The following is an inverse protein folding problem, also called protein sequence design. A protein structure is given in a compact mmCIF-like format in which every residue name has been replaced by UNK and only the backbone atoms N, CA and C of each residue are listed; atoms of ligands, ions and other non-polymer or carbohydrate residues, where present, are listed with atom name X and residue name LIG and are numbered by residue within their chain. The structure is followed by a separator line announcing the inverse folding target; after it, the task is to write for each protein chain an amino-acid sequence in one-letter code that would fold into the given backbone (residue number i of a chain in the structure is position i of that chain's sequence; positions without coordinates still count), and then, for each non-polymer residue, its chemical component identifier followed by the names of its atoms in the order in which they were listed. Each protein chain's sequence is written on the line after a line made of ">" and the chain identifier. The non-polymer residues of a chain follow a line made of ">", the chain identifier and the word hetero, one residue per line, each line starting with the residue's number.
data_IF_424294665182
#
_entry.id   IF_424294665182
#
_cell.length_a   1.000
_cell.length_b   1.000
_cell.length_c   1.000
_cell.angle_alpha   90.00
_cell.angle_beta   90.00
_cell.angle_gamma   90.00
#
_symmetry.space_group_name_H-M   'P 1'
#
loop_
_entity.id
_entity.type
_entity.pdbx_description
1 polymer ?
#
# COMPACT_ATOMS: atom_id res chain seq x y z
N UNK A 1 14.14 0.25 5.43
CA UNK A 1 12.76 -0.14 4.96
C UNK A 1 12.18 -1.18 5.04
N UNK A 2 10.83 -0.30 5.73
CA UNK A 2 9.94 -0.83 6.28
C UNK A 2 8.54 -0.49 5.94
N UNK A 3 7.33 -1.86 6.10
CA UNK A 3 6.33 -1.33 5.49
C UNK A 3 5.28 -1.30 6.23
N UNK A 4 4.82 -0.25 6.07
CA UNK A 4 3.71 0.68 6.82
C UNK A 4 2.35 0.23 6.09
N UNK A 5 1.38 0.14 7.22
CA UNK A 5 -0.02 0.04 7.37
C UNK A 5 -0.66 1.28 8.47
N UNK A 6 -1.66 1.68 7.34
CA UNK A 6 -2.77 2.62 8.27
C UNK A 6 -4.30 1.81 8.48
N UNK A 7 -5.02 1.41 9.20
CA UNK A 7 -6.20 1.13 9.30
C UNK A 7 -7.11 1.72 8.70
N UNK A 8 -8.13 0.82 8.05
CA UNK A 8 -9.46 1.96 7.04
C UNK A 8 -8.87 2.98 6.20
N UNK A 9 -7.61 3.08 5.91
CA UNK A 9 -7.35 3.81 4.99
C UNK A 9 -8.17 3.00 2.95
N UNK A 10 -9.05 4.44 2.92
CA UNK A 10 -10.02 4.51 2.07
C UNK A 10 -10.38 6.02 1.38
N UNK A 11 -9.72 6.11 0.14
CA UNK A 11 -10.03 7.14 -1.01
C UNK A 11 -10.10 6.84 -2.29
N UNK A 12 -10.27 7.87 -2.83
CA UNK A 12 -10.88 7.88 -4.58
C UNK A 12 -9.35 8.64 -5.33
N UNK A 13 -9.37 8.15 -6.35
CA UNK A 13 -8.51 8.48 -7.31
C UNK A 13 -9.26 10.00 -7.59
N UNK A 14 -8.18 11.22 -7.67
CA UNK A 14 -8.93 12.82 -7.77
C UNK A 14 -8.46 13.50 -9.49
N UNK A 15 -8.15 12.07 -10.28
CA UNK A 15 -8.17 11.99 -11.92
C UNK A 15 -7.80 10.65 -12.50
N UNK A 16 -8.52 10.55 -13.40
CA UNK A 16 -8.23 9.63 -14.38
C UNK A 16 -6.52 9.22 -14.94
N UNK A 17 -6.59 7.90 -14.53
CA UNK A 17 -5.11 7.85 -14.78
C UNK A 17 -4.95 6.50 -15.69
N UNK A 18 -3.56 6.26 -16.92
CA UNK A 18 -3.33 5.13 -17.56
C UNK A 18 -2.61 4.43 -16.62
N UNK A 19 -2.25 3.48 -17.43
CA UNK A 19 -1.23 1.98 -17.48
C UNK A 19 0.19 2.35 -17.10
N UNK A 20 0.45 3.63 -17.43
CA UNK A 20 2.06 3.55 -17.52
C UNK A 20 2.29 4.99 -16.36
N UNK A 21 1.77 5.90 -16.05
CA UNK A 21 1.74 6.88 -14.68
C UNK A 21 1.90 6.51 -13.30
N UNK A 22 2.89 6.82 -12.92
CA UNK A 22 3.59 6.34 -11.70
C UNK A 22 3.33 7.62 -10.72
N UNK A 23 2.61 8.70 -10.84
CA UNK A 23 2.23 9.64 -9.99
C UNK A 23 1.36 9.69 -9.77
N UNK A 24 0.43 9.49 -8.85
CA UNK A 24 -1.03 9.01 -8.48
C UNK A 24 -1.76 9.95 -8.01
N UNK A 25 -2.59 10.72 -8.16
CA UNK A 25 -3.78 11.82 -7.51
C UNK A 25 -4.45 11.33 -6.83
N UNK A 26 -4.89 11.56 -5.70
CA UNK A 26 -5.61 10.61 -4.51
C UNK A 26 -6.86 12.22 -4.40
N UNK A 27 -7.96 11.77 -3.63
CA UNK A 27 -8.99 13.01 -3.06
C UNK A 27 -8.28 13.26 -1.85
N UNK A 28 -8.13 12.08 -0.89
CA UNK A 28 -7.39 12.48 0.31
C UNK A 28 -5.94 11.36 0.85
N UNK A 29 -5.00 11.86 0.60
CA UNK A 29 -3.75 11.28 0.79
C UNK A 29 -3.28 11.12 2.51
N UNK A 30 -4.24 11.71 3.51
CA UNK A 30 -3.75 11.47 4.64
C UNK A 30 -4.21 10.23 5.47
N UNK A 31 -5.18 9.48 4.68
CA UNK A 31 -5.72 7.82 4.81
C UNK A 31 -4.66 7.13 4.67
N UNK A 32 -3.74 7.29 4.40
CA UNK A 32 -2.40 6.58 4.06
C UNK A 32 -1.11 6.88 4.76
N UNK A 33 -0.51 5.51 5.28
CA UNK A 33 0.58 6.36 6.19
C UNK A 33 1.53 6.91 5.56
N UNK A 34 2.48 7.84 6.36
CA UNK A 34 3.56 8.17 6.86
C UNK A 34 4.55 7.70 5.86
N UNK A 35 5.21 7.79 4.90
CA UNK A 35 6.40 7.06 4.19
C UNK A 35 8.01 7.93 5.02
N UNK A 36 8.52 7.11 5.49
CA UNK A 36 10.35 7.70 5.29
C UNK A 36 11.08 7.06 4.01
N UNK A 37 12.17 7.15 4.09
CA UNK A 37 13.23 6.74 3.24
C UNK A 37 13.33 5.44 3.09
N UNK A 38 12.91 5.02 1.99
CA UNK A 38 12.76 3.80 1.37
C UNK A 38 11.66 2.91 2.27
N UNK A 39 10.76 3.28 3.08
CA UNK A 39 9.87 2.50 3.41
C UNK A 39 8.80 2.46 2.32
N UNK A 40 7.46 1.48 2.39
CA UNK A 40 6.47 1.35 1.63
C UNK A 40 5.34 0.83 2.24
N UNK A 41 4.24 1.05 1.25
CA UNK A 41 3.02 0.49 1.70
C UNK A 41 2.75 0.28 0.35
N UNK A 42 1.23 -0.73 0.46
CA UNK A 42 0.72 -1.24 -0.71
C UNK A 42 -1.28 -0.54 -0.73
N UNK A 43 -1.38 -0.46 -1.78
CA UNK A 43 -2.68 0.19 -2.24
C UNK A 43 -2.97 -0.94 -3.58
N UNK A 44 -4.17 -0.84 -3.21
CA UNK A 44 -5.00 -1.57 -4.35
C UNK A 44 -6.42 -0.18 -5.16
N UNK A 45 -5.97 -0.06 -6.19
CA UNK A 45 -7.48 0.69 -7.27
C UNK A 45 -7.92 -0.43 -7.90
N UNK A 46 -9.70 0.47 -7.46
CA UNK A 46 -10.73 -1.00 -7.93
C UNK A 46 -11.59 -0.09 -8.10
N UNK A 47 -12.29 -0.58 -9.63
CA UNK A 47 -13.35 0.13 -10.28
C UNK A 47 -14.98 -0.12 -9.95
N UNK A 48 -14.71 -1.81 -9.22
CA UNK A 48 -15.74 -2.36 -8.75
C UNK A 48 -15.84 -3.10 -9.98
N UNK A 49 -14.80 -3.56 -11.02
CA UNK A 49 -14.65 -4.76 -11.62
C UNK A 49 -13.10 -5.05 -11.80
N UNK A 50 -12.64 -4.45 -11.79
CA UNK A 50 -10.71 -4.61 -11.90
C UNK A 50 -10.37 -3.95 -10.65
N UNK A 51 -9.41 -4.94 -10.47
CA UNK A 51 -7.97 -4.70 -9.21
C UNK A 51 -6.80 -4.84 -9.78
N UNK A 52 -6.36 -3.51 -9.44
CA UNK A 52 -4.54 -3.50 -9.50
C UNK A 52 -3.96 -3.36 -8.71
N UNK A 53 -3.10 -4.15 -7.84
CA UNK A 53 -2.58 -3.84 -6.77
C UNK A 53 -0.85 -3.10 -6.96
N UNK A 54 -0.59 -1.36 -6.42
CA UNK A 54 0.72 -0.96 -6.78
C UNK A 54 1.41 -0.69 -5.35
N UNK A 55 3.05 -0.50 -5.66
CA UNK A 55 3.41 -0.53 -4.22
C UNK A 55 3.57 0.66 -4.40
N UNK A 56 3.29 1.80 -3.15
CA UNK A 56 3.64 3.27 -2.99
C UNK A 56 4.88 3.15 -2.20
N UNK A 57 5.82 3.98 -2.90
CA UNK A 57 7.47 4.51 -2.35
C UNK A 57 7.64 5.67 -1.95
N UNK A 58 6.25 6.62 -2.18
CA UNK A 58 6.45 7.81 -1.29
C UNK A 58 5.22 8.45 -1.60
N UNK A 59 4.50 9.50 -0.85
CA UNK A 59 3.53 10.50 -0.47
C UNK A 59 4.05 11.61 0.00
N UNK A 60 3.55 12.32 -0.83
CA UNK A 60 3.38 14.01 -1.00
C UNK A 60 1.88 14.29 -1.04
N UNK A 61 1.83 14.96 0.12
CA UNK A 61 -0.02 15.29 0.45
C UNK A 61 -1.05 14.46 -0.32
N UNK A 62 -1.67 14.84 -1.15
CA UNK A 62 -2.73 14.17 -1.95
C UNK A 62 -1.69 13.54 -3.29
N UNK A 63 -0.77 13.15 -3.28
CA UNK A 63 -0.02 12.27 -4.45
C UNK A 63 0.65 11.31 -3.78
N UNK A 64 0.45 10.01 -4.56
CA UNK A 64 0.91 8.71 -4.04
C UNK A 64 2.54 8.56 -5.46
N UNK A 65 3.46 8.15 -5.14
CA UNK A 65 4.43 7.92 -6.19
C UNK A 65 4.29 5.99 -6.20
N UNK A 66 4.03 5.54 -6.95
CA UNK A 66 4.11 4.08 -7.04
C UNK A 66 5.05 3.67 -8.16
N UNK A 67 4.78 1.72 -8.15
CA UNK A 67 5.48 0.95 -8.40
C UNK A 67 3.91 0.34 -8.95
N UNK A 68 3.40 0.13 -10.28
CA UNK A 68 2.59 -0.30 -10.75
C UNK A 68 2.42 -1.85 -10.82
N UNK A 69 1.30 -2.82 -10.93
CA UNK A 69 1.38 -4.29 -11.45
C UNK A 69 2.21 -4.89 -10.38
N UNK A 70 1.68 -4.83 -9.58
CA UNK A 70 2.40 -6.00 -8.16
C UNK A 70 1.21 -7.21 -7.75
N UNK A 71 2.10 -8.04 -7.52
CA UNK A 71 1.43 -9.25 -6.85
C UNK A 71 0.44 -10.21 -7.31
N UNK A 72 0.97 -10.15 -9.17
CA UNK A 72 0.54 -10.49 -10.10
C UNK A 72 -0.76 -10.13 -10.90
N UNK A 73 -0.97 -8.92 -10.41
CA UNK A 73 -2.15 -7.85 -10.94
C UNK A 73 -1.27 -7.31 -12.71
N UNK A 74 -2.05 -6.41 -12.98
CA UNK A 74 -1.61 -5.68 -14.52
C UNK A 74 -1.94 -4.50 -13.97
N UNK A 75 -1.30 -3.36 -14.32
CA UNK A 75 -1.14 -2.25 -14.67
C UNK A 75 -2.35 -1.96 -15.58
N UNK A 76 -2.94 -0.99 -15.34
CA UNK A 76 -4.59 -0.50 -16.15
C UNK A 76 -4.94 1.21 -15.76
N UNK A 77 -5.91 1.76 -16.37
CA UNK A 77 -6.32 2.68 -16.68
C UNK A 77 -7.42 2.27 -15.16
N UNK A 78 -7.73 3.83 -15.00
CA UNK A 78 -8.86 4.05 -13.97
C UNK A 78 -9.43 5.46 -14.52
N UNK A 79 -10.67 5.50 -13.57
CA UNK A 79 -11.40 6.74 -13.65
C UNK A 79 -10.97 7.73 -12.31
N UNK A 80 -11.38 8.93 -12.45
CA UNK A 80 -11.46 9.41 -11.56
C UNK A 80 -12.86 9.24 -10.68
N UNK A 81 -12.53 9.17 -9.18
CA UNK A 81 -13.21 8.45 -8.62
C UNK A 81 -13.67 7.32 -8.30
N UNK A 82 -12.80 6.30 -8.84
CA UNK A 82 -12.61 5.13 -8.66
C UNK A 82 -11.68 4.64 -7.03
N UNK A 83 -11.87 3.70 -6.44
CA UNK A 83 -11.04 3.07 -5.16
C UNK A 83 -9.76 3.20 -5.15
N UNK A 84 -9.13 3.91 -4.22
CA UNK A 84 -7.87 3.45 -3.65
C UNK A 84 -7.60 3.32 -2.28
N UNK A 85 -7.48 1.77 -2.29
CA UNK A 85 -7.30 1.32 -0.54
C UNK A 85 -6.36 0.52 -0.12
N UNK A 86 -6.28 0.89 1.29
CA UNK A 86 -5.49 -0.24 1.48
C UNK A 86 -6.41 -1.30 2.40
N UNK A 87 -6.17 -2.19 2.10
CA UNK A 87 -7.22 -3.84 2.26
C UNK A 87 -6.97 -4.30 3.56
N UNK A 88 -5.60 -3.77 3.64
CA UNK A 88 -5.72 -4.83 4.97
C UNK A 88 -5.39 -4.30 6.47
N UNK A 89 -5.90 -4.33 7.48
CA UNK A 89 -6.10 -4.23 8.51
C UNK A 89 -4.33 -4.07 9.67
N UNK A 90 -3.84 -3.00 9.82
CA UNK A 90 -2.81 -3.21 10.73
C UNK A 90 -2.55 -3.56 11.65
N UNK A 91 -3.66 -3.87 12.42
CA UNK A 91 -3.44 -4.59 13.59
C UNK A 91 -3.19 -6.42 13.25
N UNK A 92 -3.72 -7.02 12.25
CA UNK A 92 -3.52 -8.52 11.66
C UNK A 92 -1.90 -8.32 11.68
N UNK A 93 -1.24 -7.63 10.78
CA UNK A 93 0.02 -7.75 10.16
C UNK A 93 0.73 -7.39 11.25
N UNK A 94 0.84 -6.66 12.36
CA UNK A 94 1.45 -6.22 13.11
C UNK A 94 1.71 -7.36 14.37
N UNK A 95 0.22 -8.34 14.59
CA UNK A 95 0.55 -9.77 14.59
C UNK A 95 1.01 -10.66 14.32
N UNK A 96 1.19 -10.59 13.16
CA UNK A 96 1.77 -11.82 12.09
C UNK A 96 3.69 -11.70 12.31
N UNK A 97 3.87 -9.83 12.36
CA UNK A 97 5.30 -9.64 12.43
C UNK A 97 5.98 -10.23 13.71
N UNK A 98 4.87 -9.81 14.78
CA UNK A 98 5.39 -9.66 15.63
C UNK A 98 5.64 -11.67 16.79
N UNK A 99 4.91 -12.31 15.61
CA UNK A 99 5.06 -13.85 15.85
C UNK A 99 6.35 -14.24 15.46
N UNK A 100 6.63 -13.53 13.90
CA UNK A 100 7.55 -13.80 13.40
C UNK A 100 9.22 -13.63 13.82
N UNK A 101 9.01 -12.46 14.49
CA UNK A 101 10.40 -12.12 15.63
C UNK A 101 10.75 -12.99 16.85
N UNK A 102 9.36 -13.08 17.48
CA UNK A 102 9.35 -14.03 18.74
C UNK A 102 9.62 -15.51 18.54
N UNK A 103 9.40 -16.00 17.11
CA UNK A 103 10.25 -16.96 17.06
C UNK A 103 11.45 -17.52 16.29
N UNK A 104 11.70 -15.76 16.04
CA UNK A 104 13.25 -15.91 15.30
C UNK A 104 14.45 -15.60 16.86
N UNK A 105 13.84 -14.79 17.54
CA UNK A 105 14.39 -14.88 18.83
C UNK A 105 14.60 -15.98 19.54
N UNK A 106 13.58 -16.82 19.53
CA UNK A 106 13.68 -18.52 20.54
C UNK A 106 14.84 -19.47 19.94
N UNK A 107 14.47 -19.13 18.12
CA UNK A 107 15.96 -19.68 17.85
C UNK A 107 17.32 -19.68 18.26
N UNK A 108 17.17 -18.08 17.86
CA UNK A 108 18.37 -17.56 18.65
C UNK A 108 18.91 -17.88 19.98
N UNK A 109 18.31 -18.19 20.82
CA UNK A 109 18.45 -18.75 22.57
C UNK A 109 18.77 -19.96 22.61
N UNK A 110 17.92 -20.74 21.69
CA UNK A 110 18.18 -22.35 21.56
C UNK A 110 19.63 -22.36 20.50
N UNK A 111 20.22 -21.51 20.55
CA UNK A 111 21.39 -22.19 19.26
C UNK A 111 22.71 -21.67 19.79
N UNK A 112 22.83 -20.91 21.55
CA UNK A 112 23.51 -20.60 21.71
C UNK A 112 23.70 -20.97 23.26
#
# INVERSE_FOLDING_TARGET
>A
MTIKFTNNASTTLSAGINDSVTSIGVADGSVFPTLGTGDITYVTFDDDTNTEVVKVTARSGNTLTVVRAQDGTSARSFSSGDKAELRITAALVNEVISDADSTATSLALALG
#
